data_IF_939218959431
#
_entry.id   IF_939218959431
#
_cell.length_a   1.000
_cell.length_b   1.000
_cell.length_c   1.000
_cell.angle_alpha   90.00
_cell.angle_beta   90.00
_cell.angle_gamma   90.00
#
_symmetry.space_group_name_H-M   'P 1'
#
loop_
_entity.id
_entity.type
_entity.pdbx_description
1 polymer ?
#
# COMPACT_ATOMS: atom_id res chain seq x y z
N UNK A 1 19.35 1.80 -0.60
CA UNK A 1 18.07 0.76 -0.29
C UNK A 1 18.64 -0.06 -0.38
N UNK A 2 17.53 -1.61 0.00
CA UNK A 2 17.98 -2.77 -0.34
C UNK A 2 17.21 -3.68 -1.50
N UNK A 3 17.73 -3.84 -2.02
CA UNK A 3 16.66 -4.92 -3.08
C UNK A 3 15.97 -5.59 -2.25
N UNK A 4 14.58 -5.51 -2.25
CA UNK A 4 13.40 -6.78 -1.56
C UNK A 4 13.42 -7.85 -1.72
N UNK A 5 13.04 -8.78 -0.65
CA UNK A 5 13.15 -10.24 -1.11
C UNK A 5 11.66 -10.42 -1.81
N UNK A 6 11.23 -11.34 -3.00
CA UNK A 6 10.50 -11.22 -3.19
C UNK A 6 9.63 -12.37 -2.33
N UNK A 7 8.38 -12.44 -2.29
CA UNK A 7 7.24 -13.53 -1.70
C UNK A 7 6.26 -13.51 -2.61
N UNK A 8 5.73 -15.27 -2.83
CA UNK A 8 4.88 -15.80 -3.79
C UNK A 8 3.82 -15.80 -2.85
N UNK A 9 2.52 -15.59 -3.38
CA UNK A 9 1.29 -15.31 -2.16
C UNK A 9 0.30 -16.30 -2.91
N UNK A 10 -0.50 -17.22 -2.44
CA UNK A 10 -1.50 -18.16 -3.03
C UNK A 10 -2.53 -17.12 -3.59
N UNK A 11 -3.17 -18.05 -4.84
CA UNK A 11 -3.80 -17.53 -5.07
C UNK A 11 -5.37 -16.79 -4.16
N UNK A 12 -5.85 -16.49 -4.49
CA UNK A 12 -7.29 -15.76 -3.79
C UNK A 12 -7.54 -14.68 -4.09
N UNK A 13 -8.65 -14.35 -2.73
CA UNK A 13 -9.19 -12.73 -2.63
C UNK A 13 -8.58 -11.51 -1.88
N UNK A 14 -7.96 -10.83 -2.00
CA UNK A 14 -6.96 -10.04 -1.28
C UNK A 14 -7.55 -8.39 -0.95
N UNK A 15 -7.81 -7.93 0.54
CA UNK A 15 -7.58 -6.10 0.39
C UNK A 15 -6.17 -5.94 -0.04
N UNK A 16 -6.08 -5.02 -0.89
CA UNK A 16 -4.60 -4.33 -1.48
C UNK A 16 -4.85 -2.92 -1.08
N UNK A 17 -4.09 -2.26 0.05
CA UNK A 17 -4.38 -1.27 0.64
C UNK A 17 -3.47 -1.18 1.99
N UNK A 18 -3.77 0.10 2.75
CA UNK A 18 -2.60 -0.06 4.56
C UNK A 18 -3.55 -1.30 5.15
N UNK A 19 -3.19 -2.59 5.53
CA UNK A 19 -3.61 -3.20 6.61
C UNK A 19 -3.78 -2.98 7.65
N UNK A 20 -3.63 -1.95 8.22
CA UNK A 20 -4.90 -0.99 9.63
C UNK A 20 -6.00 -1.49 9.45
N UNK A 21 -6.85 -0.95 8.18
CA UNK A 21 -8.07 -0.62 7.62
C UNK A 21 -8.35 -2.12 7.65
N UNK A 22 -8.20 -3.40 8.10
CA UNK A 22 -8.65 -4.74 7.82
C UNK A 22 -9.08 -4.92 9.00
N UNK A 23 -8.57 -4.79 10.38
CA UNK A 23 -8.54 -4.53 11.53
C UNK A 23 -9.43 -3.24 12.59
N UNK A 24 -10.57 -3.71 13.20
CA UNK A 24 -11.03 -2.92 14.13
C UNK A 24 -10.53 -3.38 15.57
N UNK A 25 -10.20 -4.24 15.46
CA UNK A 25 -9.77 -4.88 17.29
C UNK A 25 -8.21 -5.22 17.36
N UNK A 26 -8.01 -3.24 18.23
CA UNK A 26 -6.58 -3.01 18.39
C UNK A 26 -5.66 -4.11 19.00
N UNK A 27 -6.19 -5.21 19.51
CA UNK A 27 -5.49 -6.23 20.10
C UNK A 27 -5.29 -7.21 19.39
N UNK A 28 -5.90 -7.46 18.31
CA UNK A 28 -5.91 -8.38 16.72
C UNK A 28 -4.88 -8.11 16.17
N UNK A 29 -4.91 -6.59 15.63
CA UNK A 29 -4.16 -5.64 14.84
C UNK A 29 -2.45 -5.60 15.84
N UNK A 30 -2.41 -5.34 16.91
CA UNK A 30 -0.89 -5.56 17.38
C UNK A 30 -0.50 -6.70 17.25
N UNK A 31 -1.13 -8.08 17.38
CA UNK A 31 -0.71 -9.19 17.14
C UNK A 31 -0.54 -9.61 16.13
N UNK A 32 -1.06 -8.83 14.79
CA UNK A 32 -0.54 -9.09 13.22
C UNK A 32 0.96 -8.41 13.35
N UNK A 33 1.40 -6.85 13.85
CA UNK A 33 2.31 -6.46 14.17
C UNK A 33 3.33 -6.95 14.51
N UNK A 34 3.21 -7.80 16.11
CA UNK A 34 4.42 -8.83 16.77
C UNK A 34 4.65 -9.67 15.88
N UNK A 35 3.08 -10.47 15.52
CA UNK A 35 3.75 -11.71 14.63
C UNK A 35 4.58 -11.26 13.24
N UNK A 36 4.48 -10.23 12.83
CA UNK A 36 5.29 -9.74 11.32
C UNK A 36 6.56 -8.95 11.71
N UNK A 37 6.85 -8.97 12.90
CA UNK A 37 7.99 -8.03 13.72
C UNK A 37 8.14 -6.68 12.57
N UNK A 38 6.73 -6.18 13.00
CA UNK A 38 6.31 -4.87 12.10
C UNK A 38 6.84 -4.62 10.76
N UNK A 39 6.87 -5.89 9.58
CA UNK A 39 6.51 -6.10 8.83
C UNK A 39 8.58 -5.83 8.33
N UNK A 40 9.15 -5.58 9.20
CA UNK A 40 10.90 -5.66 8.81
C UNK A 40 11.47 -6.95 8.55
N UNK A 41 12.55 -6.57 7.69
CA UNK A 41 13.91 -7.63 7.85
C UNK A 41 12.69 -8.68 6.68
N UNK A 42 12.66 -9.85 6.93
CA UNK A 42 11.91 -11.21 6.22
C UNK A 42 10.97 -11.30 6.43
N UNK A 43 10.03 -10.36 7.52
CA UNK A 43 8.74 -10.95 7.51
C UNK A 43 7.75 -10.16 7.13
N UNK A 44 8.34 -9.24 6.39
CA UNK A 44 7.14 -8.58 4.97
C UNK A 44 5.80 -8.93 4.71
N UNK A 45 6.44 -10.45 4.41
CA UNK A 45 4.67 -11.34 4.48
C UNK A 45 5.03 -12.58 5.42
N UNK A 46 3.94 -13.10 6.10
CA UNK A 46 3.79 -13.97 7.06
C UNK A 46 1.90 -14.60 6.72
N UNK A 47 2.12 -15.49 7.17
CA UNK A 47 0.81 -16.58 7.49
C UNK A 47 0.16 -16.10 9.10
N UNK A 48 -1.27 -15.17 9.18
CA UNK A 48 -1.83 -15.33 10.45
C UNK A 48 -2.55 -16.00 10.49
N UNK A 49 -3.19 -16.04 11.74
CA UNK A 49 -4.09 -16.81 12.49
C UNK A 49 -4.56 -17.79 11.38
N UNK A 50 -3.87 -18.76 11.30
CA UNK A 50 -4.68 -20.39 10.26
C UNK A 50 -4.34 -19.92 8.87
N UNK A 51 -3.08 -19.99 8.90
CA UNK A 51 -2.23 -20.30 7.06
C UNK A 51 -2.92 -19.10 6.53
N UNK A 52 -3.78 -17.72 6.52
CA UNK A 52 -3.85 -16.33 5.86
C UNK A 52 -2.85 -16.07 5.71
N UNK A 53 -2.83 -15.45 4.39
CA UNK A 53 -1.51 -14.63 3.77
C UNK A 53 -1.63 -13.16 4.26
N UNK A 54 -0.38 -12.73 4.82
CA UNK A 54 -0.65 -11.47 5.28
C UNK A 54 0.73 -10.28 4.10
N UNK A 55 0.84 -9.74 3.49
CA UNK A 55 2.07 -8.84 3.11
C UNK A 55 1.70 -7.60 3.48
N UNK A 56 2.92 -7.12 3.69
CA UNK A 56 3.12 -5.35 3.70
C UNK A 56 4.69 -4.93 3.81
N UNK A 57 4.42 -3.32 3.24
CA UNK A 57 6.04 -3.03 3.53
C UNK A 57 5.79 -1.47 3.44
N UNK A 58 6.74 -1.23 4.51
CA UNK A 58 6.74 0.21 5.10
C UNK A 58 6.85 1.14 3.55
N UNK A 59 5.88 2.27 3.68
CA UNK A 59 5.66 3.53 2.00
C UNK A 59 7.42 4.30 2.32
N UNK A 60 7.58 5.03 1.58
CA UNK A 60 8.86 5.62 1.35
C UNK A 60 8.98 7.03 2.87
N UNK A 61 7.81 6.95 2.71
CA UNK A 61 7.67 8.95 3.43
C UNK A 61 6.30 8.64 4.79
N UNK A 62 6.19 7.19 5.33
CA UNK A 62 4.96 6.93 6.29
C UNK A 62 3.61 7.25 5.75
N UNK A 63 2.74 7.84 6.43
CA UNK A 63 1.36 7.91 6.54
C UNK A 63 1.05 9.14 5.36
N UNK A 64 0.04 8.75 5.03
CA UNK A 64 -0.04 9.86 3.39
C UNK A 64 -1.09 9.16 2.37
N UNK A 65 -1.29 9.72 1.29
CA UNK A 65 -1.99 8.77 -0.17
C UNK A 65 -0.69 8.78 -0.89
N UNK A 66 -0.99 7.05 -1.66
CA UNK A 66 -0.05 6.99 -2.70
C UNK A 66 -0.71 6.42 -4.05
N UNK A 67 -0.36 6.66 -5.44
CA UNK A 67 -1.49 6.33 -6.10
C UNK A 67 -3.16 5.97 -5.70
N UNK A 68 -3.93 7.12 -4.72
CA UNK A 68 -4.81 6.93 -4.60
C UNK A 68 -5.33 5.99 -3.37
N UNK A 69 -4.17 5.71 -3.05
CA UNK A 69 -4.42 4.61 -1.53
C UNK A 69 -3.94 5.17 -0.77
N UNK A 70 -4.99 5.41 0.33
CA UNK A 70 -4.77 6.06 1.80
C UNK A 70 -3.66 5.28 2.64
N UNK A 71 -3.26 6.06 3.64
CA UNK A 71 -2.15 4.97 4.54
C UNK A 71 -2.26 5.85 5.82
N UNK A 72 -2.58 5.33 6.80
CA UNK A 72 -2.79 5.65 8.32
C UNK A 72 -1.52 5.37 8.95
N UNK A 73 -0.85 3.82 8.79
CA UNK A 73 0.22 2.73 9.27
C UNK A 73 1.49 3.08 8.76
N UNK A 74 1.80 3.98 7.83
CA UNK A 74 2.54 3.76 7.15
C UNK A 74 3.17 2.38 5.94
N UNK A 75 2.05 1.48 6.22
CA UNK A 75 2.32 0.09 5.36
C UNK A 75 1.30 0.18 3.96
N UNK A 76 2.10 -0.28 3.28
CA UNK A 76 1.24 -0.99 2.01
C UNK A 76 1.05 -2.41 1.58
N UNK A 77 0.38 -3.01 1.56
CA UNK A 77 0.33 -4.23 1.07
C UNK A 77 -1.11 -5.18 0.82
N UNK A 78 -1.09 -6.55 1.09
CA UNK A 78 -2.09 -7.25 1.06
C UNK A 78 -2.48 -8.23 2.11
N UNK A 79 -3.90 -7.79 2.17
CA UNK A 79 -4.49 -8.83 3.25
C UNK A 79 -5.40 -10.16 2.89
N UNK A 80 -5.17 -11.21 3.23
CA UNK A 80 -6.40 -12.14 2.86
C UNK A 80 -8.00 -11.89 3.14
N UNK A 81 -8.83 -12.28 2.29
CA UNK A 81 -9.88 -11.76 2.70
C UNK A 81 -10.93 -12.41 4.41
N UNK A 82 -9.61 -13.55 4.01
CA UNK A 82 -10.95 -14.60 5.28
C UNK A 82 -10.32 -14.02 6.83
N UNK A 83 -9.26 -13.14 6.49
CA UNK A 83 -8.99 -12.56 8.42
C UNK A 83 -8.87 -11.20 8.57
N UNK A 84 -9.89 -10.55 7.92
CA UNK A 84 -10.59 -9.47 7.59
C UNK A 84 -11.50 -9.36 8.38
N UNK A 85 -11.86 -8.35 9.49
CA UNK A 85 -13.06 -8.57 10.60
C UNK A 85 -14.04 -7.77 9.52
N UNK A 86 -15.19 -8.43 10.26
CA UNK A 86 -16.39 -8.01 9.19
C UNK A 86 -16.85 -6.55 9.12
N UNK A 87 -16.77 -5.81 10.69
CA UNK A 87 -16.97 -4.64 10.60
C UNK A 87 -16.14 -3.28 9.79
N UNK A 88 -14.67 -3.71 9.60
CA UNK A 88 -14.85 -3.25 8.38
C UNK A 88 -15.02 -3.22 6.81
N UNK A 89 -15.38 -4.46 6.34
CA UNK A 89 -15.68 -4.68 5.16
C UNK A 89 -16.70 -3.47 4.51
N UNK A 90 -17.79 -2.87 5.12
CA UNK A 90 -18.11 -1.80 4.14
C UNK A 90 -17.80 -0.41 4.11
N UNK A 91 -16.26 -0.59 4.51
CA UNK A 91 -15.87 0.89 4.41
C UNK A 91 -14.33 0.56 3.30
N UNK A 92 -13.86 -0.69 3.08
CA UNK A 92 -12.72 -1.28 2.62
C UNK A 92 -12.69 -0.92 0.95
N UNK A 93 -13.34 -0.42 0.20
CA UNK A 93 -13.70 -0.51 -1.00
C UNK A 93 -13.46 1.38 -1.45
N UNK A 94 -13.53 2.11 -0.31
CA UNK A 94 -12.89 3.32 0.05
C UNK A 94 -11.97 3.62 0.48
N UNK A 95 -10.86 2.81 0.99
CA UNK A 95 -9.53 2.60 1.74
C UNK A 95 -8.94 2.13 0.48
N UNK A 96 -8.73 1.28 -0.42
CA UNK A 96 -8.22 0.70 -1.16
C UNK A 96 -8.84 -0.31 -2.16
N UNK A 97 -8.45 -1.55 -2.71
CA UNK A 97 -8.97 -2.30 -3.59
C UNK A 97 -8.99 -3.91 -3.20
N UNK A 98 -10.54 -4.45 -3.38
CA UNK A 98 -10.49 -5.65 -3.01
C UNK A 98 -10.01 -6.11 -4.72
N UNK A 99 -8.93 -7.58 -4.82
CA UNK A 99 -8.53 -7.97 -5.87
C UNK A 99 -9.02 -9.14 -6.01
N UNK A 100 -8.90 -10.25 -6.91
CA UNK A 100 -9.16 -11.55 -6.85
C UNK A 100 -8.24 -11.77 -7.59
N UNK A 101 -6.90 -12.74 -6.77
CA UNK A 101 -5.74 -13.18 -8.23
C UNK A 101 -6.42 -14.93 -8.68
N UNK A 102 -6.26 -14.70 -9.46
CA UNK A 102 -6.93 -16.12 -10.07
C UNK A 102 -5.54 -17.67 -9.87
N UNK A 103 -4.42 -17.41 -9.86
CA UNK A 103 -3.18 -17.59 -10.06
C UNK A 103 -2.32 -17.12 -8.63
N UNK A 104 -1.35 -17.58 -8.13
CA UNK A 104 -0.36 -17.40 -7.11
C UNK A 104 0.12 -15.94 -7.75
N UNK A 105 0.47 -15.34 -6.91
CA UNK A 105 0.99 -14.06 -7.26
C UNK A 105 2.41 -13.60 -6.29
N UNK A 106 3.26 -12.81 -7.27
CA UNK A 106 4.33 -11.72 -6.73
C UNK A 106 3.84 -10.87 -5.61
N UNK A 107 4.49 -10.61 -4.42
CA UNK A 107 4.43 -9.22 -3.80
C UNK A 107 6.09 -9.18 -3.59
N UNK A 108 6.89 -7.77 -3.81
CA UNK A 108 7.83 -6.94 -3.47
C UNK A 108 7.69 -5.71 -3.18
N UNK A 109 8.87 -4.88 -2.45
CA UNK A 109 9.16 -3.51 -2.74
C UNK A 109 10.89 -3.63 -3.49
N UNK A 110 10.62 -1.86 -4.21
CA UNK A 110 12.16 -1.91 -5.17
C UNK A 110 12.64 -1.11 -4.17
N UNK A 111 13.65 -0.65 -4.96
CA UNK A 111 15.11 0.34 -3.97
C UNK A 111 14.65 2.08 -4.18
N UNK A 112 13.26 2.21 -5.19
CA UNK A 112 12.40 3.27 -5.31
C UNK A 112 11.80 3.88 -5.07
N UNK A 113 11.45 2.74 -3.84
CA UNK A 113 9.37 2.63 -3.26
C UNK A 113 8.41 2.27 -3.68
N UNK A 114 9.00 1.64 -4.90
CA UNK A 114 7.67 0.81 -6.22
C UNK A 114 7.23 -0.10 -5.16
N UNK A 115 6.33 -0.41 -4.76
CA UNK A 115 5.04 -1.67 -3.69
C UNK A 115 4.66 -2.31 -5.15
N UNK A 116 5.31 -3.53 -4.90
CA UNK A 116 4.44 -4.44 -6.31
C UNK A 116 3.59 -5.40 -5.67
N UNK A 117 1.91 -5.90 -6.01
CA UNK A 117 1.00 -7.05 -5.76
C UNK A 117 0.79 -7.24 -6.88
N UNK A 118 1.11 -8.60 -7.37
CA UNK A 118 0.83 -9.16 -8.36
C UNK A 118 1.09 -8.06 -9.90
N UNK A 119 0.13 -7.71 -10.62
CA UNK A 119 -0.12 -6.65 -11.41
C UNK A 119 -0.18 -5.38 -10.92
N UNK A 120 -0.08 -4.95 -9.51
CA UNK A 120 -0.52 -3.59 -9.05
C UNK A 120 0.48 -3.15 -8.67
N UNK A 121 1.08 -2.23 -9.35
CA UNK A 121 2.41 -1.02 -8.92
C UNK A 121 1.92 0.33 -7.99
N UNK A 122 2.55 0.48 -7.22
CA UNK A 122 1.88 1.55 -6.12
C UNK A 122 3.62 2.42 -5.61
N UNK A 123 3.79 3.74 -6.42
CA UNK A 123 4.65 4.54 -6.18
C UNK A 123 4.56 5.01 -4.75
N UNK A 124 5.38 5.29 -3.99
CA UNK A 124 5.63 5.72 -2.98
C UNK A 124 6.93 6.68 -2.65
N UNK A 125 7.53 6.89 -3.39
CA UNK A 125 8.67 7.75 -3.25
C UNK A 125 8.66 8.72 -4.17
N UNK A 126 9.36 9.81 -4.44
CA UNK A 126 9.10 11.15 -5.32
C UNK A 126 9.34 11.04 -6.17
N UNK A 127 7.92 11.74 -6.89
CA UNK A 127 7.53 11.52 -8.33
C UNK A 127 8.50 12.55 -8.81
N UNK A 128 9.54 12.40 -9.91
CA UNK A 128 9.93 13.00 -10.70
C UNK A 128 8.88 13.74 -11.62
N UNK A 129 7.63 14.52 -11.22
CA UNK A 129 7.36 15.49 -11.79
C UNK A 129 8.14 16.80 -11.89
N UNK A 130 9.02 17.06 -13.27
CA UNK A 130 9.08 18.47 -13.19
C UNK A 130 8.82 19.30 -13.00
N UNK A 131 8.15 20.03 -12.21
CA UNK A 131 7.02 21.33 -12.43
C UNK A 131 7.63 22.22 -13.17
N UNK A 132 6.78 22.28 -14.50
CA UNK A 132 7.07 22.85 -15.67
C UNK A 132 6.90 24.34 -15.32
N UNK A 133 7.39 25.46 -14.64
CA UNK A 133 6.55 26.82 -14.11
C UNK A 133 6.77 27.37 -15.82
N UNK A 134 5.44 27.17 -15.95
CA UNK A 134 5.64 28.15 -17.74
C UNK A 134 4.83 29.86 -16.82
N UNK A 135 6.12 30.79 -17.11
CA UNK A 135 6.10 31.67 -16.68
C UNK A 135 5.66 32.69 -17.34
N UNK A 136 4.56 32.44 -18.62
CA UNK A 136 4.38 33.22 -19.89
C UNK A 136 2.71 33.78 -19.19
N UNK A 137 2.46 34.64 -18.47
CA UNK A 137 1.59 36.07 -18.43
C UNK A 137 2.12 36.95 -16.79
N UNK A 138 2.24 38.11 -18.13
CA UNK A 138 1.83 39.38 -17.78
C UNK A 138 2.77 40.24 -18.98
N UNK A 139 2.07 41.01 -19.61
CA UNK A 139 1.99 42.10 -20.84
C UNK A 139 1.34 42.08 -21.35
N UNK A 140 0.12 42.59 -20.76
CA UNK A 140 -1.29 43.87 -21.74
C UNK A 140 -0.90 45.06 -20.50
N UNK A 141 -1.69 46.20 -21.17
CA UNK A 141 -1.70 46.89 -22.41
C UNK A 141 -1.58 48.55 -22.09
N UNK A 142 -0.69 49.06 -22.43
CA UNK A 142 -1.19 50.54 -21.69
C UNK A 142 -2.42 50.88 -22.56
N UNK A 143 -3.16 51.84 -21.46
CA UNK A 143 -4.28 52.45 -21.86
C UNK A 143 -4.00 54.02 -22.46
N UNK A 144 -4.06 53.99 -23.76
CA UNK A 144 -4.07 55.13 -24.48
C UNK A 144 -6.06 55.91 -23.70
N UNK A 145 -6.19 56.63 -23.53
CA UNK A 145 -6.95 58.04 -23.68
C UNK A 145 -7.27 59.41 -22.58
#
# INVERSE_FOLDING_TARGET
MKTSKLYTLPAGTYFVGDPCYCFDDHGRWMRLLEASDYFEGDRQAIKFESEHHVAAFGTMYGDGEYNGFPVDAGLLGCVHESIIEESCKPHLAKLGKIVTFHEDFVVQCFEDGTIQIGSISIFTGDDHYEEVWDDSEYFDEEVEE
#
